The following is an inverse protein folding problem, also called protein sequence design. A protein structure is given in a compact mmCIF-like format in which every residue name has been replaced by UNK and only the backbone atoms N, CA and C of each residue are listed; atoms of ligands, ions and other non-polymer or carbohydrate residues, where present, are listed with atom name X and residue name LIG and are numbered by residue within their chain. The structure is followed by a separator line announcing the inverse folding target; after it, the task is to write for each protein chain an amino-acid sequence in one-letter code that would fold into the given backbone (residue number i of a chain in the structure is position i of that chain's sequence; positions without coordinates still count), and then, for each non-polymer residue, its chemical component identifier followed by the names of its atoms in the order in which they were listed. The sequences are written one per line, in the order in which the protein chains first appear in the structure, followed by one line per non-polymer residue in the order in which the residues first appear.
data_IF_807991674255
#
_entry.id   IF_807991674255
#
_cell.length_a   1.000
_cell.length_b   1.000
_cell.length_c   1.000
_cell.angle_alpha   90.00
_cell.angle_beta   90.00
_cell.angle_gamma   90.00
#
_symmetry.space_group_name_H-M   'P 1'
#
loop_
_entity.id
_entity.type
_entity.pdbx_description
1 polymer ?
#
# COMPACT_ATOMS: atom_id res chain seq x y z
N UNK A 1 -54.40 50.28 -2.13
CA UNK A 1 -52.95 49.90 -1.81
C UNK A 1 -53.26 48.62 -1.40
N UNK A 2 -52.28 47.69 -2.30
CA UNK A 2 -52.34 45.79 -2.12
C UNK A 2 -51.28 45.52 -1.23
N UNK A 3 -51.39 44.71 -0.29
CA UNK A 3 -50.65 44.88 0.55
C UNK A 3 -49.46 43.61 -0.47
N UNK A 4 -48.15 43.64 -0.20
CA UNK A 4 -47.14 43.01 -0.41
C UNK A 4 -47.18 41.48 0.22
N UNK A 5 -47.12 40.71 -0.71
CA UNK A 5 -46.79 39.19 -0.49
C UNK A 5 -45.65 39.12 -0.08
N UNK A 6 -44.97 38.84 0.96
CA UNK A 6 -43.71 38.52 1.46
C UNK A 6 -43.86 37.24 0.97
N UNK A 7 -42.60 36.55 -0.05
CA UNK A 7 -42.40 35.51 -0.48
C UNK A 7 -41.40 34.73 0.28
N UNK A 8 -41.49 33.56 1.71
CA UNK A 8 -40.86 32.87 1.95
C UNK A 8 -40.11 32.23 1.44
N UNK A 9 -38.90 32.41 0.80
CA UNK A 9 -37.75 31.22 0.13
C UNK A 9 -37.41 30.35 0.97
N UNK A 10 -38.68 29.52 0.76
CA UNK A 10 -38.42 28.29 1.84
C UNK A 10 -36.83 27.27 1.53
N UNK A 11 -36.11 27.25 2.33
CA UNK A 11 -34.61 26.66 2.27
C UNK A 11 -35.25 25.29 2.20
N UNK A 12 -35.01 24.46 0.89
CA UNK A 12 -34.78 23.37 1.15
C UNK A 12 -33.66 22.40 1.46
N UNK A 13 -34.15 22.20 3.00
CA UNK A 13 -33.01 21.39 3.46
C UNK A 13 -32.77 20.23 2.74
N UNK A 14 -31.81 20.43 1.93
CA UNK A 14 -30.99 19.11 1.05
C UNK A 14 -30.49 18.66 1.90
N UNK A 15 -31.19 17.13 2.19
CA UNK A 15 -30.38 15.81 3.51
C UNK A 15 -29.61 15.53 2.28
N UNK A 16 -28.20 16.19 2.94
CA UNK A 16 -26.99 15.37 1.98
C UNK A 16 -27.14 14.25 2.56
N UNK A 17 -27.25 13.20 1.18
CA UNK A 17 -27.19 11.61 1.39
C UNK A 17 -25.86 11.29 2.11
N UNK A 18 -25.78 10.37 3.06
CA UNK A 18 -24.27 10.20 3.58
C UNK A 18 -24.33 8.81 3.40
N UNK A 19 -22.79 8.52 3.20
CA UNK A 19 -22.39 7.11 2.82
C UNK A 19 -21.19 7.02 4.01
N UNK A 20 -21.19 5.56 4.08
CA UNK A 20 -20.16 4.90 4.95
C UNK A 20 -18.64 5.33 4.14
N UNK A 21 -17.67 5.95 4.85
CA UNK A 21 -16.43 6.42 4.42
C UNK A 21 -15.67 5.23 3.58
N UNK A 22 -15.88 4.17 3.94
CA UNK A 22 -15.04 2.33 3.27
C UNK A 22 -15.32 2.95 2.11
N UNK A 23 -16.70 3.03 2.05
CA UNK A 23 -18.14 2.68 0.60
C UNK A 23 -17.19 3.82 -0.70
N UNK A 24 -17.40 5.09 0.14
CA UNK A 24 -17.03 6.45 -0.43
C UNK A 24 -15.79 6.62 -0.77
N UNK A 25 -14.73 6.25 -0.36
CA UNK A 25 -13.08 6.30 -0.70
C UNK A 25 -13.06 5.27 -1.95
N UNK A 26 -14.30 4.01 -1.83
CA UNK A 26 -13.77 3.20 -3.15
C UNK A 26 -14.89 3.59 -4.48
N UNK A 27 -16.03 4.40 -4.35
CA UNK A 27 -16.97 4.75 -5.31
C UNK A 27 -16.33 6.43 -5.84
N UNK A 28 -15.29 6.91 -5.12
CA UNK A 28 -14.47 7.85 -5.75
C UNK A 28 -13.07 7.81 -6.09
N UNK A 29 -12.94 6.66 -6.53
CA UNK A 29 -11.90 5.76 -7.09
C UNK A 29 -10.30 6.61 -6.29
N UNK A 30 -10.52 7.04 -4.69
CA UNK A 30 -9.28 7.34 -3.80
C UNK A 30 -8.90 5.91 -3.63
N UNK A 31 -9.24 4.44 -3.21
CA UNK A 31 -9.17 3.57 -2.86
C UNK A 31 -9.27 2.12 -3.86
N UNK A 32 -8.76 1.46 -4.49
CA UNK A 32 -9.01 0.24 -5.26
C UNK A 32 -10.13 -0.71 -4.93
N UNK A 33 -9.93 -0.88 -3.64
CA UNK A 33 -10.70 -2.00 -3.06
C UNK A 33 -11.39 -1.33 -1.44
N UNK A 34 -12.31 -1.94 -0.96
CA UNK A 34 -13.33 -1.80 -0.10
C UNK A 34 -12.09 -2.21 1.43
N UNK A 35 -11.23 -3.44 1.04
CA UNK A 35 -10.23 -3.71 2.30
C UNK A 35 -8.96 -2.72 2.27
N UNK A 36 -8.61 -2.14 1.11
CA UNK A 36 -7.74 -1.26 0.86
C UNK A 36 -8.30 -0.05 1.54
N UNK A 37 -9.54 0.46 1.50
CA UNK A 37 -9.86 2.02 1.97
C UNK A 37 -9.83 1.54 3.33
N UNK A 38 -10.64 0.66 4.03
CA UNK A 38 -10.66 0.09 5.66
C UNK A 38 -9.09 0.03 6.27
N UNK A 39 -7.76 -0.23 5.74
CA UNK A 39 -6.77 -0.45 6.14
C UNK A 39 -6.39 1.28 6.02
N UNK A 40 -6.33 1.97 4.94
CA UNK A 40 -6.28 3.32 4.63
C UNK A 40 -6.76 4.60 5.69
N UNK A 41 -8.21 4.30 5.90
CA UNK A 41 -9.01 4.71 7.11
C UNK A 41 -8.42 4.92 8.58
N UNK A 42 -8.21 2.90 8.76
CA UNK A 42 -7.78 2.43 10.18
C UNK A 42 -6.17 2.84 10.24
N UNK A 43 -5.27 3.35 9.80
CA UNK A 43 -3.98 3.90 9.53
C UNK A 43 -4.02 5.27 9.94
N UNK A 44 -4.82 5.91 9.74
CA UNK A 44 -5.20 7.51 10.00
C UNK A 44 -4.98 8.74 9.48
N UNK A 45 -5.17 7.73 8.26
CA UNK A 45 -4.32 9.00 6.77
C UNK A 45 -5.27 9.73 5.86
N UNK A 46 -6.91 9.50 6.54
CA UNK A 46 -8.35 9.78 5.50
C UNK A 46 -8.40 11.03 6.54
N UNK A 47 -8.72 12.05 5.47
CA UNK A 47 -9.46 13.22 6.56
C UNK A 47 -10.73 13.66 5.75
N UNK A 48 -11.84 14.09 6.40
CA UNK A 48 -12.89 14.61 5.91
C UNK A 48 -13.19 15.78 6.65
N UNK A 49 -13.19 16.52 5.67
CA UNK A 49 -13.62 18.09 5.66
C UNK A 49 -12.38 18.67 6.57
N UNK A 50 -11.17 18.19 6.82
CA UNK A 50 -10.46 18.51 7.23
C UNK A 50 -9.90 18.30 8.67
N UNK A 51 -10.57 17.31 9.02
CA UNK A 51 -11.05 16.34 10.06
C UNK A 51 -10.44 14.55 9.70
N UNK A 52 -9.22 14.33 10.76
CA UNK A 52 -9.09 12.59 10.76
C UNK A 52 -10.41 11.96 10.89
N UNK A 53 -10.37 11.17 10.24
CA UNK A 53 -11.18 10.14 10.22
C UNK A 53 -10.90 8.64 10.59
N UNK A 54 -10.50 7.70 11.41
CA UNK A 54 -9.87 6.80 11.51
C UNK A 54 -10.88 5.06 11.99
N UNK A 55 -12.31 5.52 11.48
CA UNK A 55 -13.78 4.35 11.81
C UNK A 55 -14.17 4.37 10.43
N UNK A 56 -13.79 3.44 9.33
CA UNK A 56 -14.38 3.00 8.65
C UNK A 56 -15.45 2.94 8.17
N UNK A 57 -16.25 2.67 8.85
CA UNK A 57 -18.02 2.53 8.68
C UNK A 57 -18.66 4.06 9.28
N UNK A 58 -17.97 4.55 9.64
CA UNK A 58 -18.17 6.60 9.90
C UNK A 58 -18.85 7.32 9.03
N UNK A 59 -20.25 7.72 8.67
CA UNK A 59 -21.60 8.11 7.93
C UNK A 59 -21.01 9.31 7.55
N UNK A 60 -20.45 9.79 6.40
CA UNK A 60 -19.85 10.84 5.85
C UNK A 60 -20.92 11.77 4.78
N UNK A 61 -20.82 12.74 4.36
CA UNK A 61 -22.17 13.07 3.23
C UNK A 61 -20.87 12.80 2.41
N UNK A 62 -21.95 12.72 0.90
CA UNK A 62 -21.55 12.43 -0.17
C UNK A 62 -20.71 13.80 -1.00
N UNK A 63 -20.98 14.45 -0.17
CA UNK A 63 -19.88 15.64 -1.24
C UNK A 63 -19.21 16.50 -0.28
N UNK A 64 -18.58 15.76 1.01
CA UNK A 64 -17.36 15.93 1.78
C UNK A 64 -16.49 15.96 0.96
N UNK A 65 -15.48 16.87 1.45
CA UNK A 65 -14.04 17.24 0.96
C UNK A 65 -13.17 15.68 1.45
N UNK A 66 -12.61 14.63 0.88
CA UNK A 66 -12.19 13.47 1.34
C UNK A 66 -10.63 13.86 0.88
N UNK A 67 -9.30 13.70 1.67
CA UNK A 67 -8.56 13.92 1.50
C UNK A 67 -7.53 12.35 2.17
N UNK A 68 -6.17 12.12 0.95
CA UNK A 68 -5.88 11.07 1.94
C UNK A 68 -3.99 11.72 1.97
N UNK A 69 -3.61 12.20 3.57
CA UNK A 69 -2.82 12.67 3.88
C UNK A 69 -1.97 11.33 4.37
N UNK A 70 -0.90 12.01 4.02
CA UNK A 70 0.57 10.92 4.28
C UNK A 70 0.77 9.80 2.98
N UNK A 71 1.55 9.26 2.94
CA UNK A 71 2.25 7.93 2.23
C UNK A 71 1.25 6.99 1.90
N UNK A 72 0.46 6.63 1.19
CA UNK A 72 0.36 5.57 0.92
C UNK A 72 1.25 4.76 1.10
N UNK A 73 1.62 3.33 1.06
CA UNK A 73 3.14 2.64 1.88
C UNK A 73 3.12 2.47 0.21
N UNK A 74 4.66 3.01 -0.13
CA UNK A 74 5.13 2.90 -1.45
C UNK A 74 5.68 1.85 -1.91
N UNK A 75 5.71 0.77 -0.78
CA UNK A 75 6.14 -0.61 -0.80
C UNK A 75 4.86 -1.55 -0.05
N UNK A 76 4.55 -2.94 -0.64
CA UNK A 76 3.54 -3.72 0.16
C UNK A 76 3.63 -3.55 2.00
N UNK A 77 5.03 -3.80 2.26
CA UNK A 77 4.97 -3.30 3.56
C UNK A 77 6.42 -2.30 4.21
N UNK A 78 5.61 -1.86 5.64
CA UNK A 78 7.19 -0.63 5.86
C UNK A 78 8.28 -1.18 6.12
N UNK A 79 8.39 -2.34 5.75
CA UNK A 79 10.10 -3.10 5.31
C UNK A 79 10.87 -2.56 4.52
N UNK A 80 10.17 -2.06 3.37
CA UNK A 80 10.38 -2.02 1.89
C UNK A 80 11.36 -0.08 2.22
N UNK A 81 10.71 1.01 3.17
CA UNK A 81 11.09 1.91 3.35
C UNK A 81 12.41 1.85 4.28
N UNK A 82 12.72 0.60 5.27
CA UNK A 82 14.40 0.41 5.92
C UNK A 82 15.19 0.05 4.72
N UNK A 83 14.89 -0.66 3.66
CA UNK A 83 15.85 -0.96 2.61
C UNK A 83 16.03 0.21 1.57
N UNK A 84 15.00 1.27 1.49
CA UNK A 84 14.86 2.48 0.76
C UNK A 84 15.81 3.77 1.34
N UNK A 85 15.90 3.12 2.81
CA UNK A 85 16.97 4.17 3.47
C UNK A 85 18.24 3.86 3.69
N UNK A 86 18.69 2.68 3.94
CA UNK A 86 19.45 2.12 3.32
C UNK A 86 20.49 1.98 2.41
N UNK A 87 20.02 2.01 1.01
CA UNK A 87 20.03 2.25 -0.09
C UNK A 87 20.49 3.32 -0.78
N UNK A 88 19.72 4.46 0.27
CA UNK A 88 19.87 6.02 0.21
C UNK A 88 21.29 6.28 0.58
N UNK A 89 21.22 5.48 1.80
CA UNK A 89 22.64 6.15 2.99
C UNK A 89 23.94 5.71 2.18
N UNK A 90 23.70 4.31 1.42
CA UNK A 90 25.04 3.40 1.36
C UNK A 90 25.25 3.84 -0.36
N UNK A 91 24.59 4.50 -1.17
CA UNK A 91 24.33 4.96 -2.34
C UNK A 91 24.65 3.27 -3.24
N UNK A 92 23.66 2.21 -2.57
CA UNK A 92 23.15 1.66 -3.30
C UNK A 92 22.50 1.51 -4.68
N UNK A 93 22.65 1.14 -5.61
CA UNK A 93 21.72 0.98 -6.91
C UNK A 93 21.64 -0.22 -7.26
N UNK A 94 20.36 -0.42 -7.85
CA UNK A 94 20.02 -1.94 -8.03
C UNK A 94 19.35 -2.52 -9.36
N UNK A 95 19.43 -0.52 -10.25
CA UNK A 95 19.06 -1.27 -12.05
C UNK A 95 19.89 -1.90 -12.52
N UNK A 96 18.92 -2.86 -13.53
CA UNK A 96 19.68 -4.17 -13.75
C UNK A 96 20.22 -5.49 -13.12
N UNK A 97 19.91 -5.14 -11.78
CA UNK A 97 20.39 -6.30 -11.23
C UNK A 97 19.51 -7.06 -10.65
N UNK A 98 20.42 -8.87 -10.61
CA UNK A 98 19.29 -9.83 -9.74
C UNK A 98 20.03 -9.87 -8.21
N UNK A 99 18.50 -9.67 -7.55
CA UNK A 99 18.77 -9.71 -6.44
C UNK A 99 18.44 -11.11 -5.17
N UNK A 100 18.31 -11.31 -4.08
CA UNK A 100 17.81 -12.04 -3.09
C UNK A 100 17.33 -11.03 -1.53
N UNK A 101 16.33 -11.60 -1.27
CA UNK A 101 15.85 -11.58 -0.18
C UNK A 101 15.14 -12.36 0.73
N UNK A 102 16.55 -12.37 1.86
CA UNK A 102 16.46 -13.22 2.80
C UNK A 102 15.35 -13.44 3.61
N UNK A 103 14.73 -13.76 4.03
CA UNK A 103 14.11 -13.41 5.15
C UNK A 103 12.65 -12.34 4.75
N UNK A 104 11.86 -12.66 3.26
CA UNK A 104 11.31 -11.65 2.37
C UNK A 104 10.10 -11.45 3.24
N UNK A 105 9.39 -12.47 3.67
CA UNK A 105 7.53 -11.77 4.62
C UNK A 105 7.12 -11.79 3.77
N UNK A 106 6.30 -10.63 4.22
CA UNK A 106 5.48 -9.76 3.19
C UNK A 106 5.93 -9.30 1.82
N UNK A 107 7.10 -8.86 1.40
CA UNK A 107 7.61 -8.43 0.43
C UNK A 107 7.85 -7.03 0.17
N UNK A 108 8.10 -6.66 1.71
CA UNK A 108 8.62 -4.84 1.72
C UNK A 108 10.06 -4.72 0.58
N UNK A 109 11.35 -5.73 1.45
CA UNK A 109 12.57 -5.35 0.90
C UNK A 109 12.40 -5.97 -0.63
N UNK A 110 11.80 -6.73 -1.21
CA UNK A 110 11.46 -7.59 -2.50
C UNK A 110 10.54 -6.49 -3.20
N UNK A 111 9.34 -6.11 -3.41
CA UNK A 111 9.04 -4.39 -3.47
C UNK A 111 9.77 -3.51 -4.18
N UNK A 112 10.86 -2.99 -2.98
CA UNK A 112 11.55 -2.22 -2.18
C UNK A 112 12.81 -2.07 -4.00
N UNK A 113 13.31 -3.42 -4.14
CA UNK A 113 14.08 -3.32 -4.74
C UNK A 113 13.43 -3.66 -6.55
N UNK A 114 12.55 -3.94 -6.61
CA UNK A 114 12.07 -4.15 -7.96
C UNK A 114 11.36 -2.89 -8.43
N UNK A 115 11.15 -1.77 -7.47
CA UNK A 115 10.82 -0.24 -7.86
C UNK A 115 11.96 0.15 -7.78
N UNK A 116 13.34 -0.20 -7.50
CA UNK A 116 14.54 0.58 -7.81
C UNK A 116 15.60 -0.19 -8.61
N UNK A 117 14.56 -0.53 -9.92
CA UNK A 117 15.14 -1.27 -11.00
C UNK A 117 15.86 -2.95 -10.85
N UNK A 118 15.98 -3.22 -10.50
CA UNK A 118 15.69 -4.79 -10.09
C UNK A 118 14.94 -5.70 -11.16
N UNK A 119 16.25 -6.18 -12.05
CA UNK A 119 15.33 -7.22 -13.20
C UNK A 119 14.66 -8.10 -12.12
N UNK A 120 15.52 -9.01 -11.44
CA UNK A 120 14.60 -10.70 -10.92
C UNK A 120 14.78 -10.50 -9.29
N UNK A 121 14.35 -10.64 -8.75
CA UNK A 121 14.31 -10.62 -7.23
C UNK A 121 14.05 -12.47 -6.78
N UNK A 122 15.03 -12.77 -6.15
CA UNK A 122 14.64 -14.51 -5.62
C UNK A 122 14.00 -13.74 -3.51
N UNK A 123 12.92 -14.26 -3.75
CA UNK A 123 12.02 -14.05 -2.43
C UNK A 123 12.21 -15.30 -1.50
N UNK A 124 12.69 -15.03 -0.69
CA UNK A 124 13.54 -16.49 -0.04
C UNK A 124 12.97 -16.47 1.89
N UNK A 125 11.82 -17.14 2.09
CA UNK A 125 11.56 -17.11 3.00
C UNK A 125 11.29 -18.58 3.82
N UNK A 126 11.13 -19.05 5.07
CA UNK A 126 11.12 -19.86 5.97
C UNK A 126 9.14 -20.50 6.10
N UNK A 127 8.37 -19.36 5.72
CA UNK A 127 7.17 -18.78 6.57
C UNK A 127 6.18 -19.46 4.70
N UNK A 128 4.89 -19.74 4.60
CA UNK A 128 4.45 -19.62 3.76
C UNK A 128 2.87 -18.96 3.52
N UNK A 129 2.90 -18.41 2.48
CA UNK A 129 1.64 -17.81 1.97
C UNK A 129 2.00 -16.33 2.64
N UNK A 130 2.85 -15.75 2.60
CA UNK A 130 2.59 -14.38 3.19
C UNK A 130 3.61 -13.42 2.51
N UNK A 131 4.28 -13.75 0.99
CA UNK A 131 4.27 -12.66 0.44
C UNK A 131 2.96 -12.94 -0.35
N UNK A 132 2.91 -11.10 -0.37
CA UNK A 132 1.77 -10.13 -0.94
C UNK A 132 1.57 -10.68 -2.44
N UNK A 133 0.00 -10.91 -2.83
CA UNK A 133 -0.30 -11.41 -3.98
C UNK A 133 0.23 -10.47 -5.30
N UNK A 134 0.38 -9.34 -5.40
CA UNK A 134 0.69 -8.83 -6.48
C UNK A 134 2.65 -9.30 -6.62
N UNK A 135 3.26 -9.43 -5.48
CA UNK A 135 4.51 -9.86 -6.08
C UNK A 135 5.17 -11.54 -6.31
N UNK A 136 3.78 -12.02 -5.77
CA UNK A 136 3.55 -13.68 -5.73
C UNK A 136 3.21 -13.42 -7.57
N UNK A 137 2.69 -12.77 -8.00
CA UNK A 137 2.36 -13.11 -9.30
C UNK A 137 3.48 -11.88 -10.35
N UNK A 138 4.15 -10.85 -9.78
CA UNK A 138 5.17 -10.46 -10.83
C UNK A 138 6.20 -11.51 -11.81
N UNK A 139 6.00 -11.74 -12.75
CA UNK A 139 7.44 -12.07 -13.74
C UNK A 139 8.76 -12.37 -12.94
N UNK A 140 9.47 -11.25 -12.39
CA UNK A 140 10.50 -10.46 -12.01
C UNK A 140 11.00 -11.22 -10.34
N UNK A 141 10.05 -12.19 -10.07
CA UNK A 141 10.14 -12.41 -8.59
C UNK A 141 10.05 -14.17 -8.67
N UNK A 142 10.99 -14.69 -8.10
CA UNK A 142 10.88 -15.70 -7.64
C UNK A 142 10.83 -16.32 -6.27
N UNK A 143 9.37 -16.91 -6.12
CA UNK A 143 8.82 -16.86 -4.56
C UNK A 143 9.74 -18.58 -4.16
N UNK A 144 10.44 -18.67 -2.94
CA UNK A 144 11.12 -19.55 -2.50
C UNK A 144 10.65 -19.40 -0.89
N UNK A 145 8.85 -20.06 -0.83
CA UNK A 145 8.71 -20.02 0.64
C UNK A 145 9.19 -21.90 1.04
N UNK A 146 8.73 -21.47 2.29
CA UNK A 146 9.38 -22.99 3.10
C UNK A 146 10.64 -23.14 2.80
N UNK A 147 11.32 -22.35 2.37
CA UNK A 147 13.18 -22.49 2.14
C UNK A 147 13.82 -21.82 3.17
N UNK A 148 14.64 -22.60 3.64
CA UNK A 148 15.87 -22.40 4.51
C UNK A 148 16.98 -21.92 4.32
N UNK A 149 17.36 -20.59 4.08
CA UNK A 149 18.75 -20.24 3.23
C UNK A 149 20.03 -21.08 3.38
N UNK A 150 19.45 -21.22 4.71
CA UNK A 150 21.23 -22.34 5.22
C UNK A 150 21.14 -23.45 4.11
N UNK A 151 20.45 -24.06 3.35
CA UNK A 151 20.10 -25.26 2.46
C UNK A 151 20.00 -25.03 1.20
N UNK A 152 19.77 -23.55 0.46
CA UNK A 152 20.02 -23.25 -0.26
C UNK A 152 21.42 -23.58 -1.28
N UNK A 153 21.11 -23.81 -2.21
CA UNK A 153 23.25 -24.34 -3.03
C UNK A 153 22.50 -23.25 -4.57
N UNK A 154 24.16 -23.35 -4.88
CA UNK A 154 24.19 -22.64 -6.39
C UNK A 154 23.16 -23.04 -7.44
N UNK A 155 22.93 -24.46 -7.05
CA UNK A 155 22.05 -25.43 -8.20
C UNK A 155 20.54 -25.07 -8.44
N UNK A 156 20.34 -24.19 -6.94
CA UNK A 156 18.84 -23.66 -6.65
C UNK A 156 18.37 -22.39 -7.35
N UNK A 157 19.78 -21.97 -7.26
CA UNK A 157 19.57 -20.15 -8.01
C UNK A 157 20.12 -20.40 -9.18
N UNK A 158 19.12 -19.94 -10.40
CA UNK A 158 19.63 -20.10 -11.94
C UNK A 158 20.74 -18.70 -12.03
N UNK A 159 20.63 -17.86 -11.50
CA UNK A 159 21.45 -16.68 -11.51
C UNK A 159 22.32 -16.10 -10.88
N UNK A 160 23.24 -15.38 -11.35
CA UNK A 160 24.37 -15.26 -10.12
C UNK A 160 23.67 -13.91 -9.43
N UNK A 161 23.76 -13.93 -8.09
CA UNK A 161 23.18 -12.58 -7.33
C UNK A 161 24.21 -11.36 -7.19
N UNK A 162 23.18 -10.14 -7.22
CA UNK A 162 24.21 -9.03 -7.37
C UNK A 162 24.34 -8.44 -5.71
N UNK A 163 23.04 -8.08 -5.86
CA UNK A 163 22.78 -7.95 -4.08
C UNK A 163 21.55 -8.62 -2.82
N UNK A 164 22.25 -8.52 -2.38
CA UNK A 164 21.13 -9.53 -1.24
C UNK A 164 20.98 -8.30 -0.07
N UNK A 165 19.94 -9.05 0.59
CA UNK A 165 19.35 -8.11 2.00
C UNK A 165 19.15 -9.07 3.03
N UNK A 166 19.22 -9.63 3.88
CA UNK A 166 18.92 -10.37 5.03
C UNK A 166 18.56 -9.46 6.25
N UNK A 167 17.00 -9.97 6.55
CA UNK A 167 16.02 -9.12 7.38
C UNK A 167 15.17 -10.78 8.30
N UNK A 168 16.09 -10.96 9.28
CA UNK A 168 15.52 -12.73 9.35
C UNK A 168 15.72 -12.64 11.41
N UNK A 169 14.69 -12.96 11.90
CA UNK A 169 14.23 -13.20 13.18
C UNK A 169 14.95 -14.49 13.70
#
# INVERSE_FOLDING_TARGET
MPAARQMQSGRRWLMSNKTRLDVLLTEQGLQESRQKAQATIMSGLVFVNGQRVDKPGTAVPNDARIEIRGNTLRYVSRGGLKLEKAMTHFGVELEGKVCMDVGSSTGGFTDCMLQNGAVKVYAVDVGHGQLDWKLRNDPRVVCMEKTNIRYVTPEDIEDRIQFSSIDVS
#
